data_IF_019508863906
#
_entry.id   IF_019508863906
#
_cell.length_a   1.000
_cell.length_b   1.000
_cell.length_c   1.000
_cell.angle_alpha   90.00
_cell.angle_beta   90.00
_cell.angle_gamma   90.00
#
_symmetry.space_group_name_H-M   'P 1'
#
loop_
_entity.id
_entity.type
_entity.pdbx_description
1 polymer ?
#
# COMPACT_ATOMS: atom_id res chain seq x y z
N UNK A 1 -9.84 -1.61 13.17
CA UNK A 1 -8.72 -1.83 12.19
C UNK A 1 -8.27 -0.43 11.69
N UNK A 2 -7.31 -0.02 11.08
CA UNK A 2 -6.93 1.48 10.58
C UNK A 2 -7.83 0.94 8.93
N UNK A 3 -8.48 1.65 8.04
CA UNK A 3 -8.47 2.14 7.03
C UNK A 3 -7.44 2.30 5.75
N UNK A 4 -7.55 2.64 4.79
CA UNK A 4 -6.61 3.16 3.77
C UNK A 4 -6.64 4.45 4.37
N UNK A 5 -7.66 5.36 4.12
CA UNK A 5 -7.67 6.81 4.74
C UNK A 5 -7.31 6.95 6.14
N UNK A 6 -7.42 6.23 7.31
CA UNK A 6 -6.52 6.33 8.35
C UNK A 6 -5.24 6.01 7.84
N UNK A 7 -4.44 5.40 7.21
CA UNK A 7 -3.11 5.21 6.94
C UNK A 7 -2.12 6.34 6.37
N UNK A 8 -3.71 7.27 5.32
CA UNK A 8 -2.98 8.39 5.13
C UNK A 8 -2.82 9.38 5.68
N UNK A 9 -3.83 9.29 6.66
CA UNK A 9 -4.00 10.87 7.70
C UNK A 9 -2.36 10.21 8.58
N UNK A 10 -2.34 9.45 9.04
CA UNK A 10 -1.21 8.88 9.83
C UNK A 10 0.29 8.70 8.96
N UNK A 11 0.40 9.15 7.78
CA UNK A 11 1.46 9.41 6.88
C UNK A 11 1.71 10.67 6.83
N UNK A 12 0.38 11.42 6.59
CA UNK A 12 0.66 12.88 6.15
C UNK A 12 1.00 13.61 7.64
N UNK A 13 1.04 12.91 8.82
CA UNK A 13 0.80 13.40 10.30
C UNK A 13 2.34 13.50 10.67
N UNK A 14 3.30 12.23 10.02
CA UNK A 14 4.46 12.10 10.05
C UNK A 14 5.07 12.87 9.13
N UNK A 15 4.56 13.27 7.83
CA UNK A 15 4.92 13.92 6.65
C UNK A 15 5.41 15.32 7.34
N UNK A 16 4.01 16.32 7.92
CA UNK A 16 3.98 17.35 8.54
C UNK A 16 4.96 18.01 9.69
N UNK A 17 5.31 17.10 10.25
CA UNK A 17 6.74 16.62 10.85
C UNK A 17 8.02 17.49 10.37
N UNK A 18 8.22 17.18 9.18
CA UNK A 18 9.60 17.57 7.99
C UNK A 18 8.88 19.12 7.34
N UNK A 19 8.76 19.39 7.68
CA UNK A 19 7.64 20.70 6.98
C UNK A 19 7.22 21.98 7.45
N UNK A 20 8.35 23.45 7.58
CA UNK A 20 6.94 24.24 8.41
C UNK A 20 6.28 24.98 7.67
N UNK A 21 5.75 24.91 6.30
CA UNK A 21 4.91 25.33 5.52
C UNK A 21 3.60 24.73 6.19
N UNK A 22 3.15 26.02 6.44
CA UNK A 22 1.58 26.28 6.45
C UNK A 22 0.49 26.01 4.72
N UNK A 23 -0.07 24.90 5.04
CA UNK A 23 -0.33 25.17 3.36
C UNK A 23 -2.44 25.68 3.63
N UNK A 24 -2.43 26.87 2.89
CA UNK A 24 -3.91 27.57 2.81
C UNK A 24 -4.41 25.99 2.39
N UNK A 25 -5.63 25.69 3.61
CA UNK A 25 -6.69 24.73 3.51
C UNK A 25 -8.15 25.08 3.29
N UNK A 26 -9.38 24.80 2.38
CA UNK A 26 -10.76 25.15 2.98
C UNK A 26 -11.47 24.17 2.54
N UNK A 27 -12.81 24.60 2.31
CA UNK A 27 -13.59 23.41 1.71
C UNK A 27 -14.72 24.03 0.93
N UNK A 28 -14.96 22.77 -0.21
CA UNK A 28 -16.47 23.15 -0.92
C UNK A 28 -17.46 23.65 -0.74
N UNK A 29 -17.99 24.58 -0.66
CA UNK A 29 -19.41 24.69 -0.23
C UNK A 29 -20.51 24.23 -0.98
N UNK A 30 -20.60 24.00 -2.24
CA UNK A 30 -21.23 23.21 -2.77
C UNK A 30 -20.27 21.95 -3.67
N UNK A 31 -21.37 21.08 -3.89
CA UNK A 31 -20.91 19.88 -5.10
C UNK A 31 -20.26 19.78 -6.40
N UNK A 32 -19.39 19.73 -6.96
CA UNK A 32 -18.52 20.01 -7.74
C UNK A 32 -18.66 18.47 -8.88
N UNK A 33 -18.91 18.63 -10.15
CA UNK A 33 -18.96 17.33 -10.77
C UNK A 33 -17.84 17.46 -11.54
N UNK A 34 -17.40 16.41 -12.10
CA UNK A 34 -15.93 16.72 -13.03
C UNK A 34 -15.58 17.16 -14.22
N UNK A 35 -16.77 17.96 -14.60
CA UNK A 35 -16.94 18.90 -15.67
C UNK A 35 -16.75 20.38 -15.33
N UNK A 36 -16.79 21.06 -14.31
CA UNK A 36 -17.21 22.17 -13.23
C UNK A 36 -15.35 22.16 -13.38
N UNK A 37 -15.99 23.98 -13.83
CA UNK A 37 -14.06 24.49 -14.25
C UNK A 37 -14.49 25.55 -12.89
N UNK A 38 -15.08 26.11 -12.21
CA UNK A 38 -15.34 26.79 -11.16
C UNK A 38 -15.91 26.29 -9.93
N UNK A 39 -14.92 26.33 -8.76
CA UNK A 39 -15.15 25.64 -7.54
C UNK A 39 -15.64 26.73 -6.21
N UNK A 40 -16.77 26.80 -5.91
CA UNK A 40 -16.99 27.61 -4.41
C UNK A 40 -16.14 26.72 -3.44
N UNK A 41 -15.65 27.75 -2.32
CA UNK A 41 -15.33 27.42 -1.09
C UNK A 41 -15.64 28.17 -0.44
N UNK A 42 -15.22 27.50 0.90
CA UNK A 42 -15.63 28.21 2.30
C UNK A 42 -14.92 29.46 2.88
N UNK A 43 -13.57 29.58 2.14
CA UNK A 43 -12.31 30.92 2.11
C UNK A 43 -11.48 30.73 1.11
N UNK A 44 -11.41 31.84 0.65
CA UNK A 44 -10.03 31.85 -0.53
C UNK A 44 -9.19 32.75 -0.04
N UNK A 45 -8.79 32.61 0.87
CA UNK A 45 -7.56 33.81 1.20
C UNK A 45 -6.76 32.76 1.35
N UNK A 46 -5.45 33.40 0.88
CA UNK A 46 -4.49 32.29 0.51
C UNK A 46 -4.32 31.67 -0.24
N UNK A 47 -5.75 31.12 -1.21
CA UNK A 47 -5.36 30.48 -2.65
C UNK A 47 -5.07 31.53 -3.76
N UNK A 48 -4.08 30.67 -4.16
CA UNK A 48 -3.66 31.38 -5.64
C UNK A 48 -3.45 30.85 -6.69
N UNK A 49 -3.04 31.50 -8.04
CA UNK A 49 -3.10 30.42 -9.29
C UNK A 49 -1.61 29.57 -9.13
N UNK A 50 -2.64 28.16 -8.90
CA UNK A 50 -1.24 27.17 -8.84
C UNK A 50 -2.39 25.63 -8.84
N UNK A 51 -1.61 24.66 -8.42
CA UNK A 51 -2.01 23.26 -7.77
C UNK A 51 -2.75 23.42 -6.46
N UNK A 52 -4.03 22.78 -7.00
CA UNK A 52 -5.22 23.05 -5.33
C UNK A 52 -5.14 21.18 -5.78
N UNK A 53 -5.20 20.56 -5.06
CA UNK A 53 -6.22 19.08 -4.78
C UNK A 53 -7.56 19.38 -3.90
N UNK A 54 -8.40 18.77 -4.25
CA UNK A 54 -9.41 18.93 -3.85
C UNK A 54 -9.92 16.97 -3.37
N UNK A 55 -9.75 16.29 -2.47
CA UNK A 55 -9.44 15.14 -2.33
C UNK A 55 -8.42 14.37 -3.10
N UNK A 56 -8.37 13.86 -3.28
CA UNK A 56 -7.73 13.14 -4.50
C UNK A 56 -7.03 13.10 -5.99
N UNK A 57 -8.00 14.38 -6.53
CA UNK A 57 -8.00 15.21 -7.69
C UNK A 57 -6.88 16.44 -7.59
N UNK A 58 -5.92 16.16 -8.23
CA UNK A 58 -5.34 17.82 -8.50
C UNK A 58 -5.60 18.48 -9.29
N UNK A 59 -6.05 19.66 -9.20
CA UNK A 59 -7.09 20.52 -10.18
C UNK A 59 -5.73 22.06 -10.20
N UNK A 60 -5.78 22.47 -11.34
CA UNK A 60 -5.20 23.81 -11.33
C UNK A 60 -5.72 24.92 -11.84
N UNK A 61 -5.66 25.46 -10.25
CA UNK A 61 -6.26 27.14 -10.76
C UNK A 61 -6.00 28.13 -11.95
N UNK A 62 -6.88 28.87 -12.31
CA UNK A 62 -6.03 29.89 -13.11
C UNK A 62 -6.70 31.52 -12.27
N UNK A 63 -7.46 31.58 -11.48
CA UNK A 63 -7.80 32.62 -11.09
C UNK A 63 -8.89 32.06 -9.42
N UNK A 64 -8.38 32.81 -8.54
CA UNK A 64 -9.30 32.84 -7.47
C UNK A 64 -9.73 34.76 -7.36
N UNK A 65 -11.40 34.50 -6.45
CA UNK A 65 -12.19 35.46 -5.99
C UNK A 65 -12.59 35.02 -4.81
N UNK A 66 -11.77 36.30 -4.11
CA UNK A 66 -11.68 36.27 -2.63
C UNK A 66 -12.49 36.82 -2.19
N UNK A 67 -13.31 37.63 -3.49
CA UNK A 67 -14.70 38.40 -2.91
C UNK A 67 -16.13 37.31 -2.62
N UNK A 68 -16.24 36.55 -3.86
CA UNK A 68 -17.18 35.52 -3.66
C UNK A 68 -16.46 34.03 -3.39
N UNK A 69 -15.11 34.06 -3.04
CA UNK A 69 -14.94 32.72 -2.46
C UNK A 69 -15.07 31.71 -3.83
N UNK A 70 -14.67 31.95 -4.81
CA UNK A 70 -14.54 30.99 -6.09
C UNK A 70 -12.82 30.77 -6.52
N UNK A 71 -12.88 29.45 -7.05
CA UNK A 71 -11.81 29.21 -7.63
C UNK A 71 -12.07 28.76 -9.14
N UNK A 72 -11.55 29.62 -10.48
CA UNK A 72 -11.97 29.43 -11.64
C UNK A 72 -10.76 28.61 -12.09
N UNK A 73 -10.77 27.03 -12.60
CA UNK A 73 -10.01 26.15 -12.97
C UNK A 73 -9.61 26.84 -14.86
N UNK A 74 -8.47 26.63 -15.42
CA UNK A 74 -8.44 26.35 -16.71
C UNK A 74 -8.72 25.47 -17.61
N UNK A 75 -8.97 25.59 -18.45
CA UNK A 75 -10.02 24.93 -19.11
C UNK A 75 -9.48 23.09 -19.35
N UNK A 76 -8.44 22.80 -19.44
CA UNK A 76 -7.93 21.88 -18.70
C UNK A 76 -7.00 21.18 -17.39
N UNK A 77 -7.60 22.35 -16.78
CA UNK A 77 -7.21 22.57 -14.63
C UNK A 77 -7.83 21.18 -14.44
N UNK A 78 -8.61 20.54 -14.69
CA UNK A 78 -8.93 18.92 -14.25
C UNK A 78 -7.87 17.66 -14.29
N UNK A 79 -7.72 16.78 -13.12
CA UNK A 79 -7.10 15.93 -13.22
C UNK A 79 -5.68 15.68 -13.43
N UNK A 80 -5.08 16.92 -13.02
CA UNK A 80 -3.89 17.14 -12.61
C UNK A 80 -2.31 16.29 -12.36
N UNK A 81 -1.55 16.14 -12.90
CA UNK A 81 -0.53 15.66 -12.06
C UNK A 81 -0.44 14.10 -12.23
N UNK A 82 -1.32 13.36 -13.23
CA UNK A 82 -1.76 12.17 -13.18
C UNK A 82 -3.24 11.78 -11.84
N UNK A 83 -3.59 12.26 -11.58
CA UNK A 83 -4.88 12.20 -11.07
C UNK A 83 -6.23 12.07 -12.08
N UNK A 84 -7.14 11.81 -11.70
CA UNK A 84 -8.74 11.58 -12.63
C UNK A 84 -9.58 12.29 -11.78
N UNK A 85 -9.92 13.49 -12.99
CA UNK A 85 -11.19 13.90 -12.68
C UNK A 85 -12.35 13.55 -12.40
N UNK A 86 -12.82 13.65 -11.14
CA UNK A 86 -13.66 13.25 -10.47
C UNK A 86 -14.89 14.22 -9.69
N UNK A 87 -15.91 13.77 -9.48
CA UNK A 87 -16.86 14.90 -8.25
C UNK A 87 -16.51 14.55 -6.71
N UNK A 88 -16.93 15.81 -6.93
CA UNK A 88 -16.53 15.93 -5.57
C UNK A 88 -17.40 16.05 -4.56
N UNK A 89 -18.03 16.11 -3.41
CA UNK A 89 -18.69 16.55 -2.26
C UNK A 89 -19.15 18.04 -1.37
N UNK A 90 -20.12 18.65 -1.68
CA UNK A 90 -19.92 19.46 -0.33
C UNK A 90 -19.20 18.92 0.83
N UNK A 91 -18.21 20.49 1.44
CA UNK A 91 -17.56 20.28 2.19
C UNK A 91 -15.89 19.28 2.03
N UNK A 92 -16.04 18.52 0.89
CA UNK A 92 -14.88 18.27 0.33
C UNK A 92 -13.33 19.13 0.34
N UNK A 93 -12.05 18.92 0.98
CA UNK A 93 -11.12 19.38 1.75
C UNK A 93 -10.27 20.08 0.40
N UNK A 94 -10.11 20.98 0.80
CA UNK A 94 -9.53 22.00 -0.32
C UNK A 94 -7.95 22.42 -0.13
N UNK A 95 -6.92 21.73 -0.45
CA UNK A 95 -5.64 22.24 -0.02
C UNK A 95 -5.07 22.78 -0.94
N UNK A 96 -4.60 24.40 -1.17
CA UNK A 96 -3.46 25.45 -1.83
C UNK A 96 -1.89 24.52 -1.83
N UNK A 97 -1.30 24.36 -2.94
CA UNK A 97 0.11 23.68 -3.58
C UNK A 97 0.30 22.86 -2.48
N UNK A 98 -0.13 21.18 -2.49
CA UNK A 98 -0.04 20.77 -1.34
C UNK A 98 1.45 20.10 -1.77
N UNK A 99 2.14 20.04 -0.73
CA UNK A 99 3.48 19.43 -0.43
C UNK A 99 3.39 17.90 -0.97
N UNK A 100 2.41 17.08 -0.12
CA UNK A 100 2.56 16.26 -0.39
C UNK A 100 1.10 15.38 -0.51
N UNK A 101 0.78 15.93 -1.63
CA UNK A 101 -0.80 14.94 -2.74
C UNK A 101 -1.15 14.10 -2.10
N UNK A 102 -2.25 13.88 -1.46
CA UNK A 102 -3.04 12.52 -1.17
C UNK A 102 -2.99 11.29 -1.85
N UNK A 103 -2.88 11.69 -3.25
CA UNK A 103 -2.76 10.77 -4.34
C UNK A 103 -0.90 9.82 -4.33
N UNK A 104 -0.36 10.98 -4.20
CA UNK A 104 0.78 10.57 -4.23
C UNK A 104 1.55 9.89 -2.85
N UNK A 105 0.79 10.05 -1.76
CA UNK A 105 0.45 9.33 -0.57
C UNK A 105 0.15 7.78 -0.63
N UNK A 106 -0.94 7.33 -1.06
CA UNK A 106 -2.07 6.66 -1.43
C UNK A 106 -0.74 5.64 -2.79
N UNK A 107 0.12 6.24 -3.70
CA UNK A 107 1.03 5.19 -4.12
C UNK A 107 2.32 5.03 -3.39
N UNK A 108 2.63 5.88 -2.56
CA UNK A 108 3.61 5.65 -1.68
C UNK A 108 3.39 4.43 -0.74
N UNK A 109 2.22 4.54 0.01
CA UNK A 109 1.56 3.45 0.42
C UNK A 109 1.90 1.93 0.04
N UNK A 110 0.53 2.15 -1.27
CA UNK A 110 1.14 0.48 -1.87
C UNK A 110 2.00 -0.11 -2.42
N UNK A 111 2.99 1.40 -2.56
CA UNK A 111 4.47 0.51 -2.99
C UNK A 111 5.38 0.41 -2.52
N UNK A 112 5.15 0.72 -1.02
CA UNK A 112 5.57 -0.19 0.39
C UNK A 112 5.20 -1.83 0.47
N UNK A 113 3.38 -1.52 0.24
CA UNK A 113 3.53 -2.75 0.82
C UNK A 113 3.80 -3.92 -0.27
N UNK A 114 3.74 -3.34 -1.55
CA UNK A 114 4.18 -4.33 -1.99
C UNK A 114 6.02 -4.69 -2.25
N UNK A 115 6.29 -3.55 -1.64
CA UNK A 115 7.96 -3.76 -1.67
C UNK A 115 8.15 -4.80 -0.13
N UNK A 116 7.28 -4.79 0.87
CA UNK A 116 7.28 -5.52 2.26
C UNK A 116 7.48 -7.06 1.55
N UNK A 117 7.06 -7.86 0.67
CA UNK A 117 7.24 -8.77 -0.02
C UNK A 117 8.68 -8.83 -0.38
N UNK A 118 9.25 -10.18 -0.35
CA UNK A 118 8.88 -11.42 0.96
C UNK A 118 9.30 -11.60 1.87
N UNK A 119 9.72 -10.57 2.62
CA UNK A 119 10.28 -10.82 4.12
C UNK A 119 8.55 -10.76 5.27
N UNK A 120 8.07 -9.80 4.18
CA UNK A 120 6.88 -9.77 5.22
C UNK A 120 5.55 -10.35 3.81
N UNK A 121 4.74 -11.39 4.21
CA UNK A 121 3.42 -12.26 3.13
C UNK A 121 2.45 -12.32 3.77
N UNK A 122 1.25 -12.32 2.77
CA UNK A 122 0.12 -12.43 3.11
C UNK A 122 -0.05 -13.91 3.05
N UNK A 123 -0.84 -14.52 4.09
CA UNK A 123 -1.37 -15.88 3.93
C UNK A 123 -2.78 -15.96 3.32
N UNK A 124 -2.90 -17.38 2.49
CA UNK A 124 -3.81 -18.15 1.87
C UNK A 124 -3.78 -18.88 2.41
N UNK A 125 -4.89 -19.85 2.13
CA UNK A 125 -5.50 -21.25 2.30
C UNK A 125 -6.14 -22.08 1.03
N UNK A 126 -6.20 -22.88 0.31
CA UNK A 126 -6.89 -23.83 0.11
C UNK A 126 -7.23 -25.56 0.43
N UNK A 127 -8.51 -25.93 0.13
CA UNK A 127 -8.56 -27.28 0.32
C UNK A 127 -8.86 -28.01 -1.18
N UNK A 128 -8.85 -29.45 -1.12
CA UNK A 128 -9.68 -30.15 -2.16
C UNK A 128 -9.54 -31.79 -1.74
N UNK A 129 -10.51 -32.53 -2.18
CA UNK A 129 -10.35 -33.74 -1.80
C UNK A 129 -9.41 -34.66 -2.71
N UNK A 130 -8.71 -35.75 -1.93
CA UNK A 130 -7.90 -36.60 -2.45
C UNK A 130 -8.88 -37.69 -3.17
N UNK A 131 -8.14 -37.67 -4.65
CA UNK A 131 -8.82 -38.76 -5.70
C UNK A 131 -7.42 -39.57 -5.73
N UNK A 132 -8.27 -40.89 -5.73
CA UNK A 132 -6.96 -42.10 -6.23
C UNK A 132 -6.00 -41.90 -7.43
N UNK A 133 -6.96 -41.36 -8.31
CA UNK A 133 -6.37 -41.69 -9.78
C UNK A 133 -5.93 -40.24 -10.33
N UNK A 134 -5.49 -39.35 -9.05
CA UNK A 134 -4.97 -38.35 -9.36
C UNK A 134 -4.40 -37.99 -8.59
N UNK A 135 -2.80 -37.49 -9.24
CA UNK A 135 -1.74 -37.52 -8.11
C UNK A 135 -1.85 -35.69 -8.23
N UNK A 136 -1.73 -34.79 -9.21
CA UNK A 136 -1.32 -33.74 -9.37
C UNK A 136 -2.44 -32.67 -9.34
N UNK A 137 -2.71 -32.07 -8.45
CA UNK A 137 -3.66 -31.11 -8.15
C UNK A 137 -3.07 -29.27 -8.24
N UNK A 138 -4.45 -28.72 -8.79
CA UNK A 138 -3.83 -27.27 -9.29
C UNK A 138 -3.88 -26.47 -8.07
N UNK A 139 -3.21 -25.17 -8.13
CA UNK A 139 -2.92 -24.55 -6.28
C UNK A 139 -3.70 -23.00 -6.94
N UNK A 140 -3.81 -22.26 -6.52
CA UNK A 140 -4.42 -20.60 -6.50
C UNK A 140 -3.26 -20.38 -7.54
N UNK A 141 -3.50 -18.77 -8.03
CA UNK A 141 -3.07 -18.37 -9.26
C UNK A 141 -2.08 -17.47 -8.45
N UNK A 142 -2.09 -16.96 -7.11
CA UNK A 142 -1.63 -16.06 -6.14
C UNK A 142 -0.60 -16.85 -4.85
N UNK A 143 -0.95 -18.43 -5.12
CA UNK A 143 0.21 -19.25 -4.66
C UNK A 143 2.15 -18.75 -4.68
N UNK A 144 2.41 -18.57 -4.44
CA UNK A 144 4.06 -18.36 -3.67
C UNK A 144 4.68 -19.38 -3.20
N UNK A 145 4.81 -20.01 -2.15
CA UNK A 145 5.23 -20.93 -1.18
C UNK A 145 4.69 -21.58 -0.53
N UNK A 146 4.95 -22.97 -0.37
CA UNK A 146 3.63 -23.76 0.88
C UNK A 146 4.31 -23.09 2.14
N UNK A 147 3.64 -23.09 3.25
CA UNK A 147 3.44 -22.68 4.70
C UNK A 147 2.99 -23.99 5.38
N UNK A 148 2.53 -24.82 4.82
CA UNK A 148 2.05 -26.47 5.53
C UNK A 148 1.00 -26.91 4.65
N UNK A 149 1.35 -28.24 4.72
CA UNK A 149 0.33 -29.24 4.42
C UNK A 149 -0.41 -30.28 5.20
N UNK A 150 -1.38 -30.14 5.52
CA UNK A 150 -2.04 -31.47 6.22
C UNK A 150 -3.68 -31.96 5.66
N UNK A 151 -3.73 -33.32 5.72
CA UNK A 151 -5.19 -33.61 5.63
C UNK A 151 -5.63 -34.20 6.34
N UNK A 152 -7.00 -34.31 6.45
CA UNK A 152 -7.66 -34.72 7.67
C UNK A 152 -8.39 -36.37 7.63
N UNK A 153 -8.30 -37.03 8.53
CA UNK A 153 -9.32 -38.09 8.86
C UNK A 153 -10.51 -37.95 8.51
N UNK A 154 -10.87 -39.47 7.84
CA UNK A 154 -12.97 -38.78 7.19
C UNK A 154 -13.41 -39.33 8.94
N UNK A 155 -14.93 -38.40 9.44
CA UNK A 155 -15.15 -39.00 10.37
C UNK A 155 -15.61 -37.31 11.17
N UNK A 156 -16.35 -37.66 11.85
CA UNK A 156 -16.76 -36.65 12.79
C UNK A 156 -15.90 -35.79 13.60
N UNK A 157 -14.73 -36.33 14.15
CA UNK A 157 -13.39 -36.62 14.62
C UNK A 157 -12.24 -35.97 13.77
N UNK A 158 -12.64 -34.78 13.23
CA UNK A 158 -11.13 -34.56 12.65
C UNK A 158 -10.09 -34.44 12.61
N UNK A 159 -9.00 -35.59 12.52
CA UNK A 159 -7.52 -35.39 13.04
C UNK A 159 -6.50 -34.20 11.48
N UNK A 160 -5.68 -34.50 11.86
CA UNK A 160 -4.50 -33.28 11.15
C UNK A 160 -3.37 -33.58 11.55
N UNK A 161 -3.08 -34.44 9.71
CA UNK A 161 -1.52 -35.42 9.83
C UNK A 161 -1.13 -34.35 8.83
N UNK A 162 0.36 -34.36 9.31
CA UNK A 162 1.16 -33.56 7.96
C UNK A 162 1.51 -34.21 6.94
N UNK A 163 1.20 -33.47 5.03
CA UNK A 163 1.72 -34.22 4.15
C UNK A 163 3.32 -34.42 4.00
N UNK A 164 3.59 -35.42 3.90
CA UNK A 164 5.06 -35.50 3.88
C UNK A 164 5.57 -35.63 2.21
N UNK A 165 5.09 -36.37 1.61
CA UNK A 165 5.73 -36.00 -0.09
C UNK A 165 5.04 -35.80 -0.81
N UNK A 166 5.49 -34.42 -1.38
CA UNK A 166 4.99 -33.52 -2.02
C UNK A 166 6.11 -32.99 -3.58
N UNK A 167 6.26 -32.95 -4.64
CA UNK A 167 6.20 -31.59 -5.13
C UNK A 167 5.40 -30.44 -5.90
N UNK A 168 6.24 -29.63 -5.78
CA UNK A 168 6.02 -27.86 -6.50
C UNK A 168 5.65 -27.84 -7.48
N UNK A 169 5.09 -27.69 -8.52
CA UNK A 169 5.49 -27.04 -9.67
C UNK A 169 5.10 -25.56 -10.35
N UNK A 170 5.92 -24.44 -10.37
CA UNK A 170 5.40 -23.06 -10.33
C UNK A 170 4.90 -22.92 -12.16
N UNK A 171 5.39 -23.90 -13.20
CA UNK A 171 5.58 -23.70 -14.28
C UNK A 171 4.51 -24.96 -14.98
N UNK A 172 3.95 -25.20 -14.22
CA UNK A 172 2.97 -26.06 -15.16
C UNK A 172 1.74 -26.09 -15.75
N UNK A 173 1.87 -26.92 -16.77
CA UNK A 173 0.95 -26.44 -17.94
C UNK A 173 0.11 -25.86 -18.05
N UNK A 174 -0.41 -24.95 -18.65
CA UNK A 174 -1.38 -23.98 -18.92
C UNK A 174 -3.04 -24.93 -19.13
N UNK A 175 -2.62 -25.98 -20.11
CA UNK A 175 -3.56 -26.75 -20.88
C UNK A 175 -4.41 -27.47 -19.96
N UNK A 176 -3.84 -27.74 -18.59
CA UNK A 176 -4.39 -28.92 -17.88
C UNK A 176 -4.57 -28.32 -16.19
N UNK A 177 -3.58 -26.91 -16.14
CA UNK A 177 -3.79 -26.14 -14.69
C UNK A 177 -3.90 -24.37 -15.11
N UNK A 178 -5.01 -24.06 -15.21
CA UNK A 178 -5.11 -22.42 -15.78
C UNK A 178 -4.17 -21.90 -14.83
N UNK A 179 -4.03 -21.77 -13.81
CA UNK A 179 -3.07 -21.16 -12.61
C UNK A 179 -1.50 -21.52 -12.90
N UNK A 180 -1.64 -21.78 -14.14
CA UNK A 180 0.33 -22.36 -14.05
C UNK A 180 1.07 -23.03 -12.77
N UNK A 181 0.24 -23.64 -11.43
CA UNK A 181 0.95 -23.76 -10.37
C UNK A 181 -0.19 -25.36 -10.05
N UNK A 182 0.98 -26.04 -9.66
CA UNK A 182 0.03 -27.47 -9.18
C UNK A 182 1.26 -27.99 -8.14
N UNK A 183 0.78 -28.67 -7.59
CA UNK A 183 1.54 -29.78 -6.52
C UNK A 183 1.28 -31.04 -7.03
N UNK A 184 1.65 -31.98 -6.91
CA UNK A 184 2.00 -33.41 -7.04
C UNK A 184 1.89 -34.34 -5.49
N UNK A 185 1.26 -35.16 -5.18
CA UNK A 185 1.28 -35.78 -3.63
C UNK A 185 1.86 -37.28 -3.70
N UNK A 186 2.71 -37.71 -2.99
CA UNK A 186 2.92 -38.70 -3.26
C UNK A 186 2.72 -39.71 -1.68
N UNK A 187 2.33 -39.00 -1.10
CA UNK A 187 2.05 -39.30 0.50
C UNK A 187 0.91 -40.71 0.66
N UNK A 188 0.85 -41.43 1.15
CA UNK A 188 -0.09 -42.73 1.13
C UNK A 188 -1.62 -41.91 1.71
N UNK A 189 -2.52 -41.05 1.24
CA UNK A 189 -3.61 -40.31 1.62
C UNK A 189 -4.90 -41.14 1.59
N UNK A 190 -5.78 -41.36 1.96
CA UNK A 190 -6.68 -42.46 1.15
C UNK A 190 -7.74 -41.72 0.71
N UNK A 191 -8.68 -41.73 -0.32
CA UNK A 191 -9.14 -41.30 -1.33
C UNK A 191 -10.56 -40.81 -0.36
N UNK A 192 -10.94 -39.28 -0.56
CA UNK A 192 -11.90 -38.71 -0.29
C UNK A 192 -11.93 -37.85 1.20
N UNK A 193 -10.18 -38.48 1.93
CA UNK A 193 -9.96 -36.97 2.99
C UNK A 193 -9.24 -35.91 2.17
N UNK A 194 -10.05 -34.59 2.99
CA UNK A 194 -9.77 -33.15 2.66
C UNK A 194 -7.88 -32.96 3.30
N UNK A 195 -7.31 -32.31 1.71
CA UNK A 195 -6.18 -31.83 1.87
C UNK A 195 -5.84 -30.73 1.88
N UNK A 196 -5.24 -30.08 3.53
CA UNK A 196 -5.45 -28.47 3.48
C UNK A 196 -3.89 -27.76 3.11
N UNK A 197 -4.02 -26.71 2.35
CA UNK A 197 -3.05 -26.32 1.94
C UNK A 197 -2.85 -24.65 2.84
N UNK A 198 -2.06 -24.51 3.85
CA UNK A 198 -1.41 -23.07 3.75
C UNK A 198 -0.44 -22.17 3.07
N UNK A 199 -0.48 -21.39 2.29
CA UNK A 199 0.64 -20.77 1.50
C UNK A 199 0.63 -19.65 1.68
N UNK A 200 1.98 -19.18 1.11
CA UNK A 200 2.12 -17.51 1.11
C UNK A 200 1.75 -16.62 -0.32
N UNK A 201 1.10 -15.81 0.06
CA UNK A 201 1.02 -15.27 -1.66
C UNK A 201 1.34 -13.79 -1.44
N UNK A 202 1.46 -13.01 -2.07
CA UNK A 202 1.71 -11.19 -2.29
C UNK A 202 0.76 -10.73 -1.61
N UNK A 203 0.70 -9.73 -0.58
CA UNK A 203 -0.08 -9.05 -0.06
C UNK A 203 -0.89 -8.25 -1.37
N UNK A 204 -2.21 -8.28 -1.33
CA UNK A 204 -2.91 -6.97 -2.04
C UNK A 204 -2.89 -5.53 -1.71
N UNK A 205 -3.12 -4.76 -2.79
CA UNK A 205 -3.28 -3.70 -2.35
C UNK A 205 -4.65 -2.63 -2.31
N UNK A 206 -4.25 -1.61 -1.75
CA UNK A 206 -5.45 -0.87 -1.37
C UNK A 206 -5.78 0.20 -2.09
N UNK A 207 -7.48 0.03 -2.90
CA UNK A 207 -7.75 0.85 -3.82
C UNK A 207 -8.37 2.17 -3.22
N UNK A 208 -10.12 1.43 -2.52
CA UNK A 208 -11.07 2.36 -1.58
C UNK A 208 -10.43 3.29 -0.50
N UNK A 209 -10.85 4.18 0.14
CA UNK A 209 -10.52 4.50 1.05
C UNK A 209 -10.98 4.30 2.92
N UNK A 210 -12.09 3.09 2.26
CA UNK A 210 -12.58 2.45 3.17
C UNK A 210 -11.80 1.12 3.12
N UNK A 211 -11.07 0.54 2.39
CA UNK A 211 -10.25 -0.37 2.76
C UNK A 211 -9.90 -0.73 4.23
N UNK A 212 -10.03 -1.97 4.60
CA UNK A 212 -9.14 -2.39 6.21
C UNK A 212 -8.09 -2.89 5.82
N UNK A 213 -6.92 -2.35 5.96
CA UNK A 213 -5.49 -3.07 6.55
C UNK A 213 -5.33 -4.19 6.25
N UNK A 214 -5.36 -4.76 7.12
CA UNK A 214 -5.65 -6.62 7.39
C UNK A 214 -6.17 -6.93 7.02
N UNK A 215 -7.39 -6.72 6.38
CA UNK A 215 -8.06 -7.24 5.81
C UNK A 215 -8.11 -7.59 4.01
N UNK A 216 -8.02 -6.26 3.74
CA UNK A 216 -7.70 -6.17 2.19
C UNK A 216 -6.49 -6.76 1.83
N UNK A 217 -5.26 -6.34 2.63
CA UNK A 217 -3.85 -6.92 2.04
C UNK A 217 -4.00 -8.08 2.75
N UNK A 218 -4.33 -8.58 3.36
CA UNK A 218 -3.96 -10.30 4.29
C UNK A 218 -2.55 -10.24 5.01
N UNK A 219 -2.33 -8.66 5.65
CA UNK A 219 -1.03 -8.28 6.01
C UNK A 219 -1.44 -8.25 7.23
N UNK A 220 -0.67 -8.87 8.80
CA UNK A 220 -1.00 -8.69 10.32
C UNK A 220 -1.16 -7.00 10.40
N UNK A 221 -1.98 -6.71 11.17
CA UNK A 221 -2.17 -5.26 11.87
C UNK A 221 -1.08 -4.39 12.37
N UNK A 222 -0.27 -5.34 12.96
CA UNK A 222 0.68 -5.12 13.62
C UNK A 222 1.87 -4.29 12.54
N UNK A 223 2.01 -4.47 11.06
CA UNK A 223 2.51 -3.85 10.56
C UNK A 223 2.44 -2.66 9.90
N UNK A 224 1.66 -2.30 10.39
CA UNK A 224 0.87 -0.99 9.54
C UNK A 224 1.93 0.34 9.85
N UNK A 225 2.63 0.41 11.07
CA UNK A 225 3.87 1.15 11.04
C UNK A 225 4.97 0.74 10.11
N UNK A 226 5.27 -0.44 10.10
CA UNK A 226 6.16 -0.63 8.30
C UNK A 226 5.94 0.54 7.29
N UNK A 227 4.12 0.36 6.79
CA UNK A 227 3.64 1.03 5.76
C UNK A 227 3.83 2.71 5.74
N UNK A 228 3.52 3.00 6.98
CA UNK A 228 3.62 4.42 7.35
C UNK A 228 4.78 4.66 7.18
N UNK A 229 5.86 4.47 7.62
CA UNK A 229 7.33 4.72 7.69
C UNK A 229 8.04 4.42 6.61
N UNK A 230 7.60 3.48 6.34
CA UNK A 230 8.12 3.07 4.67
C UNK A 230 7.60 4.57 3.37
N UNK A 231 6.48 4.47 3.51
CA UNK A 231 5.70 5.59 2.54
C UNK A 231 6.16 6.73 3.18
N UNK A 232 6.40 7.43 4.04
CA UNK A 232 6.76 8.53 4.64
C UNK A 232 8.48 8.91 4.26
N UNK A 233 9.34 7.63 4.33
CA UNK A 233 10.75 7.52 3.82
C UNK A 233 10.77 8.16 1.97
N UNK A 234 10.02 7.55 1.49
CA UNK A 234 9.39 7.52 -0.04
C UNK A 234 9.10 9.10 0.04
N UNK A 235 8.38 9.63 0.57
CA UNK A 235 7.58 11.05 -0.02
C UNK A 235 8.73 12.14 0.43
N UNK A 236 9.70 11.77 1.93
CA UNK A 236 10.41 12.94 1.85
C UNK A 236 12.06 12.68 1.06
N UNK A 237 11.97 11.52 0.21
CA UNK A 237 13.37 11.73 -0.18
C UNK A 237 13.63 12.12 -1.32
N UNK A 238 12.17 12.78 -2.14
CA UNK A 238 12.18 13.42 -3.25
C UNK A 238 11.96 15.05 -2.55
N UNK A 239 12.00 15.73 -1.37
CA UNK A 239 12.26 16.68 -1.43
C UNK A 239 13.30 17.61 -1.78
N UNK A 240 14.38 16.79 -1.78
CA UNK A 240 15.76 17.38 -1.81
C UNK A 240 16.68 17.83 -3.53
N UNK A 241 15.71 17.46 -4.08
CA UNK A 241 16.62 17.60 -5.66
C UNK A 241 16.71 18.64 -5.90
N UNK A 242 16.13 19.89 -5.41
CA UNK A 242 16.53 21.19 -5.83
C UNK A 242 17.90 22.01 -5.14
N UNK A 243 17.81 21.50 -3.44
CA UNK A 243 19.14 21.65 -3.00
C UNK A 243 20.25 20.46 -3.91
N UNK A 244 20.28 20.20 -4.53
CA UNK A 244 21.60 19.40 -5.48
C UNK A 244 22.54 20.79 -6.29
N UNK A 245 22.21 21.57 -6.58
CA UNK A 245 23.02 23.00 -6.96
C UNK A 245 23.96 23.33 -6.13
N UNK A 246 24.91 23.93 -6.68
CA UNK A 246 26.09 24.86 -5.77
C UNK A 246 25.26 25.85 -5.42
N UNK A 247 24.60 26.87 -6.09
CA UNK A 247 23.71 28.02 -5.50
C UNK A 247 22.55 27.28 -4.01
N UNK A 248 21.72 26.50 -4.38
CA UNK A 248 21.67 26.15 -2.86
C UNK A 248 22.24 25.92 -1.93
N UNK A 249 23.79 25.46 -1.60
CA UNK A 249 24.45 25.37 -0.93
C UNK A 249 25.14 26.32 -0.27
N UNK A 250 24.87 27.69 -1.04
CA UNK A 250 25.72 28.80 -0.66
C UNK A 250 24.20 29.41 -0.05
N UNK A 251 23.08 29.16 -0.06
CA UNK A 251 21.92 30.06 0.19
C UNK A 251 21.74 29.43 1.04
N UNK A 252 21.90 27.58 1.89
CA UNK A 252 21.34 27.00 2.68
C UNK A 252 22.51 27.78 4.10
N UNK A 253 23.79 28.30 3.61
CA UNK A 253 24.68 28.98 4.31
C UNK A 253 24.60 30.39 4.97
N UNK A 254 23.68 31.13 4.63
CA UNK A 254 23.74 32.06 4.63
C UNK A 254 21.92 32.36 5.53
N UNK A 255 20.91 31.17 5.74
CA UNK A 255 19.96 31.43 5.95
C UNK A 255 19.74 30.60 7.68
N UNK A 256 20.81 29.53 8.00
CA UNK A 256 20.68 29.65 8.88
C UNK A 256 19.85 28.56 9.59
N UNK A 257 19.16 28.41 8.73
CA UNK A 257 17.65 27.64 9.42
C UNK A 257 18.03 26.30 9.11
N UNK A 258 17.93 25.34 7.94
CA UNK A 258 18.11 24.17 7.92
C UNK A 258 19.72 23.83 7.37
N UNK A 259 20.10 22.91 7.50
CA UNK A 259 21.68 22.49 7.62
C UNK A 259 21.04 21.52 6.29
N UNK A 260 22.88 21.93 5.73
CA UNK A 260 22.91 21.19 4.40
C UNK A 260 22.78 19.82 4.41
N UNK A 261 21.81 19.07 3.90
CA UNK A 261 21.65 17.59 3.96
C UNK A 261 20.15 17.23 4.70
N UNK A 262 19.76 18.05 5.78
CA UNK A 262 18.98 18.32 6.65
C UNK A 262 17.60 16.79 5.88
N UNK A 263 17.50 17.04 4.70
CA UNK A 263 16.00 16.35 3.88
C UNK A 263 17.12 14.63 4.15
N UNK A 264 18.27 14.80 3.37
CA UNK A 264 19.05 13.38 3.61
C UNK A 264 19.17 12.82 5.07
N UNK A 265 19.12 13.61 6.02
CA UNK A 265 19.30 12.93 7.31
C UNK A 265 17.94 12.30 7.47
N UNK A 266 17.01 13.49 7.75
CA UNK A 266 15.43 12.97 7.90
C UNK A 266 15.44 11.44 6.96
N UNK A 267 15.45 11.51 5.57
CA UNK A 267 15.15 10.48 4.42
C UNK A 267 15.67 9.13 5.46
N UNK A 268 17.06 9.06 5.50
CA UNK A 268 18.31 8.45 6.54
C UNK A 268 17.42 7.66 7.80
N UNK A 269 17.22 8.76 8.53
CA UNK A 269 16.10 8.14 9.68
C UNK A 269 15.03 7.37 9.92
N UNK A 270 14.32 8.26 8.96
CA UNK A 270 12.87 7.38 8.20
C UNK A 270 12.67 6.10 7.88
N UNK A 271 14.31 5.49 6.81
CA UNK A 271 14.36 5.01 6.13
C UNK A 271 14.85 3.81 7.64
N UNK A 272 15.65 3.97 7.98
CA UNK A 272 16.31 3.51 9.13
C UNK A 272 15.11 3.14 10.22
N UNK A 273 14.36 3.55 10.27
CA UNK A 273 13.22 2.96 11.43
C UNK A 273 12.31 2.35 10.59
N UNK A 274 11.76 2.45 9.28
CA UNK A 274 11.23 1.66 8.51
C UNK A 274 11.85 0.05 8.09
N UNK A 275 13.61 0.10 8.27
CA UNK A 275 14.13 -1.14 8.11
C UNK A 275 13.97 -2.05 9.44
N UNK A 276 14.01 -0.84 10.19
CA UNK A 276 13.96 -2.06 12.21
C UNK A 276 12.53 -2.35 12.27
N UNK A 277 12.07 -1.82 11.82
CA UNK A 277 10.04 -2.30 12.04
C UNK A 277 9.92 -3.67 11.03
N UNK A 278 10.27 -3.24 9.65
CA UNK A 278 10.22 -4.30 8.69
C UNK A 278 10.89 -5.58 9.13
N UNK A 279 12.34 -5.47 10.01
CA UNK A 279 12.98 -6.88 10.50
C UNK A 279 12.09 -7.39 11.52
N UNK A 280 11.53 -6.37 12.78
CA UNK A 280 10.78 -6.62 13.59
C UNK A 280 9.52 -7.69 13.17
N UNK A 281 8.65 -7.22 12.12
CA UNK A 281 7.22 -7.82 11.82
C UNK A 281 7.59 -9.38 11.03
N UNK A 282 8.67 -9.32 10.25
CA UNK A 282 9.37 -10.47 9.56
C UNK A 282 10.14 -11.28 10.61
N UNK A 283 10.73 -10.86 11.76
CA UNK A 283 10.69 -11.93 12.88
C UNK A 283 9.49 -12.65 13.56
N UNK A 284 8.82 -11.77 13.24
CA UNK A 284 7.82 -11.85 14.32
C UNK A 284 6.74 -12.97 13.59
N UNK A 285 6.51 -13.11 12.18
CA UNK A 285 6.11 -13.77 11.21
C UNK A 285 6.39 -15.02 10.73
N UNK A 286 7.77 -14.99 11.07
CA UNK A 286 8.50 -16.31 10.73
C UNK A 286 8.64 -16.96 12.19
N UNK A 287 8.43 -17.31 13.17
CA UNK A 287 8.11 -17.48 14.64
C UNK A 287 6.75 -18.18 14.40
N UNK A 288 5.70 -17.39 13.82
CA UNK A 288 4.41 -17.75 13.62
C UNK A 288 3.94 -18.73 12.33
N UNK A 289 4.61 -18.41 11.55
CA UNK A 289 5.20 -19.89 11.00
C UNK A 289 6.68 -20.29 10.48
N UNK A 290 6.98 -21.30 11.46
CA UNK A 290 8.52 -21.85 11.45
C UNK A 290 8.22 -22.58 9.84
N UNK A 291 9.65 -22.89 9.17
CA UNK A 291 10.20 -23.60 8.73
C UNK A 291 10.03 -25.19 8.98
N UNK A 292 9.37 -25.84 9.02
CA UNK A 292 9.47 -27.49 9.14
C UNK A 292 10.55 -27.60 7.82
N UNK A 293 11.41 -28.22 7.93
CA UNK A 293 12.29 -29.57 7.00
C UNK A 293 11.71 -30.68 8.19
N UNK A 294 11.28 -31.36 6.77
CA UNK A 294 11.22 -32.73 7.15
C UNK A 294 12.33 -33.64 6.14
N UNK A 295 13.22 -33.96 7.18
CA UNK A 295 14.89 -35.36 6.85
C UNK A 295 14.43 -35.80 6.36
N UNK A 296 13.54 -36.74 4.83
CA UNK A 296 13.75 -38.02 4.82
C UNK A 296 14.93 -39.02 4.96
N UNK A 297 14.72 -39.66 6.26
CA UNK A 297 16.09 -40.79 6.14
C UNK A 297 15.89 -41.86 5.17
#
# INVERSE_FOLDING_TARGET
>A
MSTFSDLIERVDSVLHGYTDNVEPTSWLTSAANSTVTTLSIADATGMGRGFVQVDDEIVFVNSTDNVANTLTLAPWGRGQRGTTAAAHSSNAKVTASPIFPRAEIKKAINNTIDAMYPMVFATGTTDFDFIAARTTYQLPADFQAILGATYSTVGPSREWFPVRGYTLDHTADSDAFSSTRSISIYSPITPGQTVHIAYKKRPSLLTEDSDEYATTTGLPSYSEDVVIYGAAFRMVSFLDPSRLGPQSAAADIFDGVTPVGSGQNASRFLYNIYQQRLNEVADNQRRQHPLRSHYQR
#
